data_IF_905378135977
#
_entry.id   IF_905378135977
#
_cell.length_a   1.000
_cell.length_b   1.000
_cell.length_c   1.000
_cell.angle_alpha   90.00
_cell.angle_beta   90.00
_cell.angle_gamma   90.00
#
_symmetry.space_group_name_H-M   'P 1'
#
loop_
_entity.id
_entity.type
_entity.pdbx_description
1 polymer ?
#
# COMPACT_ATOMS: atom_id res chain seq x y z
N UNK A 1 -0.57 22.67 -21.36
CA UNK A 1 -1.63 21.74 -20.69
C UNK A 1 -1.57 22.16 -19.09
N UNK A 2 -2.86 22.02 -19.07
CA UNK A 2 -3.52 22.48 -17.32
C UNK A 2 -2.55 20.87 -16.78
N UNK A 3 -1.55 21.28 -15.39
CA UNK A 3 -1.27 20.30 -14.91
C UNK A 3 -2.61 19.34 -14.31
N UNK A 4 -2.60 18.52 -14.55
CA UNK A 4 -3.14 17.24 -13.99
C UNK A 4 -3.12 17.58 -12.36
N UNK A 5 -4.55 17.83 -12.06
CA UNK A 5 -4.66 18.35 -10.27
C UNK A 5 -4.95 16.33 -10.19
N UNK A 6 -4.31 16.27 -8.79
CA UNK A 6 -4.79 14.93 -7.77
C UNK A 6 -5.18 15.20 -6.71
N UNK A 7 -6.13 14.01 -6.35
CA UNK A 7 -6.83 14.09 -4.90
C UNK A 7 -5.63 13.58 -3.77
N UNK A 8 -5.33 14.40 -2.33
CA UNK A 8 -4.90 13.67 -1.93
C UNK A 8 -5.91 12.84 -0.56
N UNK A 9 -5.31 11.32 -1.09
CA UNK A 9 -6.19 10.59 0.35
C UNK A 9 -5.74 10.09 1.42
N UNK A 10 -5.75 10.91 2.75
CA UNK A 10 -4.93 10.64 4.32
C UNK A 10 -5.86 9.63 5.37
N UNK A 11 -5.74 8.44 5.41
CA UNK A 11 -6.21 7.78 6.64
C UNK A 11 -5.62 7.52 7.69
N UNK A 12 -6.50 7.77 9.35
CA UNK A 12 -6.33 8.56 10.38
C UNK A 12 -7.04 7.52 11.39
N UNK A 13 -6.52 7.16 12.22
CA UNK A 13 -7.10 7.10 13.48
C UNK A 13 -6.21 7.51 14.94
N UNK A 14 -6.85 8.10 15.78
CA UNK A 14 -6.65 8.30 17.37
C UNK A 14 -4.91 9.38 16.77
N UNK A 15 -4.80 9.97 15.99
CA UNK A 15 -3.21 10.61 15.48
C UNK A 15 -3.71 11.86 15.41
N UNK A 16 -4.36 12.82 15.48
CA UNK A 16 -4.33 14.51 15.81
C UNK A 16 -3.52 15.25 15.72
N UNK A 17 -2.12 15.07 16.36
CA UNK A 17 -0.84 15.50 15.69
C UNK A 17 -0.54 15.46 14.96
N UNK A 18 -0.39 14.13 14.30
CA UNK A 18 0.70 13.51 13.18
C UNK A 18 0.20 13.71 11.84
N UNK A 19 -1.45 13.83 11.92
CA UNK A 19 -2.64 14.19 10.53
C UNK A 19 -2.42 15.66 10.48
N UNK A 20 -2.21 16.30 11.26
CA UNK A 20 -1.94 18.08 11.20
C UNK A 20 -0.72 18.23 10.81
N UNK A 21 0.26 16.91 11.04
CA UNK A 21 1.50 17.64 10.26
C UNK A 21 1.73 16.94 9.04
N UNK A 22 0.77 16.32 8.43
CA UNK A 22 0.85 15.54 7.31
C UNK A 22 0.38 16.71 6.26
N UNK A 23 -0.93 17.15 7.07
CA UNK A 23 -1.97 18.16 6.46
C UNK A 23 -1.25 19.39 5.91
N UNK A 24 -0.16 19.40 6.44
CA UNK A 24 0.61 21.11 6.79
C UNK A 24 1.65 21.32 5.83
N UNK A 25 1.79 19.88 5.95
CA UNK A 25 3.14 19.62 4.90
C UNK A 25 3.07 19.47 3.29
N UNK A 26 1.61 19.75 2.92
CA UNK A 26 1.05 19.74 1.69
C UNK A 26 0.66 21.10 0.86
N UNK A 27 1.44 22.17 2.02
CA UNK A 27 1.52 23.35 1.28
C UNK A 27 2.23 23.38 0.22
N UNK A 28 3.22 22.59 0.12
CA UNK A 28 3.99 22.88 -0.83
C UNK A 28 4.07 22.59 -2.32
N UNK A 29 2.86 21.53 -2.24
CA UNK A 29 2.25 20.43 -3.59
C UNK A 29 0.99 21.38 -3.96
N UNK A 30 0.37 22.32 -3.39
CA UNK A 30 -0.93 23.18 -3.21
C UNK A 30 -1.48 23.11 -4.84
N UNK A 31 -0.36 23.31 -5.22
CA UNK A 31 -0.61 23.87 -6.83
C UNK A 31 -1.15 22.74 -7.74
N UNK A 32 -0.51 21.25 -7.29
CA UNK A 32 -1.06 20.15 -8.02
C UNK A 32 -2.23 19.72 -7.24
N UNK A 33 -2.31 20.10 -6.02
CA UNK A 33 -3.64 19.52 -5.66
C UNK A 33 -5.52 20.28 -5.61
N UNK A 34 -6.13 19.13 -6.27
CA UNK A 34 -7.22 19.78 -6.42
C UNK A 34 -8.22 19.69 -5.41
N UNK A 35 -7.86 18.63 -4.25
CA UNK A 35 -8.68 18.04 -3.06
C UNK A 35 -8.12 17.63 -2.30
N UNK A 36 -8.22 17.27 -1.03
CA UNK A 36 -7.65 16.74 0.32
C UNK A 36 -9.15 16.38 0.57
N UNK A 37 -8.77 14.82 0.85
CA UNK A 37 -9.76 13.92 1.96
C UNK A 37 -9.11 13.35 2.59
N UNK A 38 -9.62 13.45 3.78
CA UNK A 38 -9.03 12.59 5.12
C UNK A 38 -10.15 11.54 5.65
N UNK A 39 -10.12 9.96 5.92
CA UNK A 39 -10.91 9.07 6.15
C UNK A 39 -10.55 8.81 7.59
N UNK A 40 -11.58 8.91 8.62
CA UNK A 40 -11.45 9.16 10.18
C UNK A 40 -11.93 7.78 10.30
N UNK A 41 -10.64 6.46 10.54
CA UNK A 41 -11.07 5.03 11.01
C UNK A 41 -11.67 5.24 12.12
N UNK A 42 -12.77 6.29 13.01
CA UNK A 42 -13.53 5.75 14.34
C UNK A 42 -12.43 6.19 15.01
N UNK A 43 -11.81 7.78 14.86
CA UNK A 43 -11.00 8.31 16.20
C UNK A 43 -12.17 9.03 17.19
N UNK A 44 -11.47 8.88 18.50
CA UNK A 44 -12.12 9.00 19.59
C UNK A 44 -11.29 10.40 20.33
N UNK A 45 -11.43 11.31 20.82
CA UNK A 45 -12.47 12.36 19.79
C UNK A 45 -12.10 12.42 18.44
N UNK A 46 -13.54 12.50 17.31
CA UNK A 46 -13.09 12.68 15.85
C UNK A 46 -12.08 13.40 15.21
N UNK A 47 -11.80 12.89 14.53
CA UNK A 47 -10.20 13.63 13.78
C UNK A 47 -11.12 15.18 13.64
N UNK A 48 -10.17 15.96 13.38
CA UNK A 48 -10.33 17.71 13.05
C UNK A 48 -9.75 17.86 11.10
N UNK A 49 -10.48 17.53 10.47
CA UNK A 49 -10.21 18.12 9.31
C UNK A 49 -9.53 19.66 9.07
N UNK A 50 -8.86 19.95 9.42
CA UNK A 50 -8.53 21.39 9.46
C UNK A 50 -8.03 22.03 8.12
N UNK A 51 -8.57 23.03 7.73
CA UNK A 51 -8.54 23.60 6.40
C UNK A 51 -9.57 23.12 5.84
N UNK A 52 -9.09 23.01 3.88
CA UNK A 52 -10.41 22.45 3.34
C UNK A 52 -10.33 21.04 2.80
N UNK A 53 -9.83 19.97 3.68
CA UNK A 53 -9.67 19.23 4.03
C UNK A 53 -11.06 18.58 3.67
N UNK A 54 -11.68 17.48 2.63
CA UNK A 54 -13.16 17.15 2.80
C UNK A 54 -12.74 15.69 4.11
N UNK A 55 -13.74 15.79 5.30
CA UNK A 55 -13.70 14.25 6.05
C UNK A 55 -14.79 13.70 5.53
N UNK A 56 -14.36 12.43 6.25
CA UNK A 56 -15.10 10.98 6.07
C UNK A 56 -14.76 10.68 6.90
N UNK A 57 -15.78 10.09 7.90
CA UNK A 57 -15.88 9.21 8.83
C UNK A 57 -16.78 8.18 8.90
N UNK A 58 -15.98 6.86 9.48
CA UNK A 58 -16.30 5.70 9.89
C UNK A 58 -16.46 4.91 11.22
N UNK A 59 -17.10 5.57 12.14
CA UNK A 59 -17.22 5.35 13.60
C UNK A 59 -17.05 3.86 14.00
N UNK A 60 -17.48 2.75 12.63
CA UNK A 60 -17.37 1.11 12.98
C UNK A 60 -15.97 1.02 12.69
N UNK A 61 -14.82 1.59 12.62
CA UNK A 61 -13.12 1.41 12.47
C UNK A 61 -12.99 0.26 11.43
N UNK A 62 -13.85 0.16 10.06
CA UNK A 62 -13.60 -0.76 9.23
C UNK A 62 -11.93 -1.11 9.01
N UNK A 63 -10.88 0.04 8.88
CA UNK A 63 -9.64 -0.04 9.01
C UNK A 63 -8.83 0.60 8.11
N UNK A 64 -7.77 0.48 8.04
CA UNK A 64 -7.21 1.82 6.84
C UNK A 64 -7.26 0.85 5.32
N UNK A 65 -7.73 -0.23 5.14
CA UNK A 65 -7.88 -0.96 3.63
C UNK A 65 -9.07 -0.15 3.18
N UNK A 66 -9.97 -0.47 4.08
CA UNK A 66 -11.24 0.28 3.74
C UNK A 66 -11.49 1.42 3.81
N UNK A 67 -10.74 2.30 4.66
CA UNK A 67 -10.48 3.63 4.25
C UNK A 67 -9.63 3.94 3.17
N UNK A 68 -9.11 3.83 2.62
CA UNK A 68 -8.54 3.72 0.94
C UNK A 68 -8.49 3.44 0.33
N UNK A 69 -9.91 2.41 -0.04
CA UNK A 69 -10.36 2.28 -1.18
C UNK A 69 -11.92 3.26 -0.89
N UNK A 70 -12.14 3.70 0.40
CA UNK A 70 -13.15 4.47 0.16
C UNK A 70 -12.37 5.91 -0.33
N UNK A 71 -11.49 6.27 0.17
CA UNK A 71 -10.72 7.20 -0.77
C UNK A 71 -10.57 7.27 -1.95
N UNK A 72 -10.19 6.83 -2.93
CA UNK A 72 -9.87 6.39 -3.99
C UNK A 72 -11.43 6.36 -4.64
N UNK A 73 -12.68 5.73 -4.51
CA UNK A 73 -13.64 5.95 -4.42
C UNK A 73 -14.44 7.33 -4.83
N UNK A 74 -14.17 8.06 -3.79
CA UNK A 74 -14.60 8.89 -3.07
C UNK A 74 -13.87 10.42 -3.62
N UNK A 75 -12.47 9.93 -4.71
CA UNK A 75 -11.96 10.77 -5.53
C UNK A 75 -12.28 11.67 -6.63
N UNK A 76 -12.50 12.78 -7.32
CA UNK A 76 -12.62 13.24 -8.19
C UNK A 76 -11.93 13.60 -9.50
N UNK A 77 -10.40 13.18 -9.03
CA UNK A 77 -9.74 13.35 -10.28
C UNK A 77 -8.82 11.95 -10.58
N UNK A 78 -8.10 12.00 -11.71
CA UNK A 78 -7.83 10.85 -12.48
C UNK A 78 -6.69 10.39 -11.96
N UNK A 79 -5.78 11.32 -10.57
CA UNK A 79 -4.36 10.44 -10.30
C UNK A 79 -4.82 10.75 -8.34
N UNK A 80 -4.55 10.11 -7.69
CA UNK A 80 -5.10 9.55 -5.99
C UNK A 80 -3.66 9.28 -5.32
N UNK A 81 -3.36 10.46 -4.58
CA UNK A 81 -1.93 10.16 -3.91
C UNK A 81 -1.94 9.81 -2.67
N UNK A 82 -2.45 8.51 -1.73
CA UNK A 82 -2.88 7.95 -0.84
C UNK A 82 -1.64 8.17 0.04
N UNK A 83 -1.50 8.59 1.33
CA UNK A 83 -0.80 8.91 2.26
C UNK A 83 -1.40 8.24 3.56
N UNK A 84 -0.58 8.00 4.43
CA UNK A 84 -0.69 7.36 5.72
C UNK A 84 -0.61 8.55 6.56
N UNK A 85 -1.21 8.95 7.83
CA UNK A 85 -1.48 10.37 8.69
C UNK A 85 -0.37 10.61 9.20
N UNK A 86 0.95 9.44 9.07
CA UNK A 86 2.29 9.68 9.52
C UNK A 86 3.88 10.32 8.77
N UNK A 87 2.90 10.82 7.20
CA UNK A 87 3.74 11.02 6.56
C UNK A 87 4.01 12.64 6.08
N UNK A 88 5.17 12.94 5.70
CA UNK A 88 5.08 14.25 5.32
C UNK A 88 5.72 14.53 3.47
N UNK A 89 4.96 15.45 2.85
CA UNK A 89 6.01 15.60 1.87
C UNK A 89 7.13 16.63 2.17
N UNK A 90 8.15 16.38 1.96
CA UNK A 90 8.97 16.97 2.29
C UNK A 90 9.59 18.15 1.52
N UNK A 91 9.57 17.52 0.00
CA UNK A 91 9.79 18.24 -1.18
C UNK A 91 9.23 18.12 -2.13
N UNK A 92 8.51 19.20 -3.18
CA UNK A 92 7.26 19.17 -3.94
C UNK A 92 7.97 18.77 -5.06
N UNK A 93 9.38 18.61 -5.30
CA UNK A 93 9.79 18.17 -6.80
C UNK A 93 9.23 16.34 -6.54
N UNK A 94 9.27 15.97 -5.44
CA UNK A 94 8.85 14.25 -5.53
C UNK A 94 7.65 14.13 -5.68
N UNK A 95 6.91 14.68 -5.35
CA UNK A 95 5.43 14.68 -6.13
C UNK A 95 5.41 14.98 -7.64
N UNK A 96 6.00 16.25 -8.16
CA UNK A 96 5.83 17.08 -8.99
C UNK A 96 6.35 15.52 -10.03
N UNK A 97 7.33 15.10 -9.98
CA UNK A 97 8.56 13.87 -10.66
C UNK A 97 7.26 13.08 -11.27
N UNK A 98 6.91 12.43 -9.70
CA UNK A 98 6.00 11.39 -9.61
C UNK A 98 4.70 11.43 -10.52
N UNK A 99 3.80 12.58 -10.48
CA UNK A 99 2.80 12.83 -11.69
C UNK A 99 3.29 12.98 -12.94
N UNK A 100 4.39 13.82 -13.28
CA UNK A 100 5.38 13.80 -14.89
C UNK A 100 5.16 12.23 -15.06
N UNK A 101 5.91 11.38 -14.40
CA UNK A 101 6.41 9.97 -15.29
C UNK A 101 5.11 9.36 -15.02
N UNK A 102 3.86 9.34 -14.32
CA UNK A 102 2.50 8.26 -14.30
C UNK A 102 2.30 9.02 -15.48
N UNK A 103 2.05 10.41 -15.57
CA UNK A 103 0.97 10.66 -16.86
C UNK A 103 1.48 10.80 -18.12
N UNK A 104 3.47 10.89 -18.17
CA UNK A 104 4.23 10.37 -19.49
C UNK A 104 3.62 8.99 -19.99
N UNK A 105 3.63 8.54 -19.18
CA UNK A 105 3.40 6.60 -19.75
C UNK A 105 2.25 6.21 -19.14
N UNK A 106 1.15 5.66 -19.90
CA UNK A 106 -0.31 4.82 -19.74
C UNK A 106 0.32 4.02 -19.26
N UNK A 107 1.17 3.08 -19.27
CA UNK A 107 1.55 1.36 -18.87
C UNK A 107 1.92 2.16 -17.23
N UNK A 108 2.09 2.64 -17.18
CA UNK A 108 2.63 3.24 -15.71
C UNK A 108 0.94 3.56 -14.44
N UNK A 109 0.97 2.22 -14.14
CA UNK A 109 -0.48 2.11 -13.16
C UNK A 109 -0.30 2.28 -11.59
N UNK A 110 0.90 2.58 -10.84
CA UNK A 110 1.46 3.31 -9.79
C UNK A 110 2.84 3.59 -9.80
N UNK A 111 3.10 4.85 -9.06
CA UNK A 111 4.11 5.44 -8.61
C UNK A 111 4.54 5.01 -6.71
N UNK A 112 5.76 4.49 -6.37
CA UNK A 112 6.28 4.03 -5.66
C UNK A 112 7.18 5.37 -4.97
N UNK A 113 7.15 5.79 -3.66
CA UNK A 113 7.88 6.43 -3.08
C UNK A 113 9.30 6.07 -2.27
N UNK A 114 9.79 6.45 -2.18
CA UNK A 114 11.51 6.30 -1.01
C UNK A 114 10.98 6.96 -0.06
N UNK A 115 11.16 5.94 0.96
CA UNK A 115 10.73 6.23 2.53
C UNK A 115 12.26 7.44 2.97
N UNK A 116 11.83 8.70 3.68
CA UNK A 116 12.79 9.47 4.15
C UNK A 116 12.68 9.30 6.13
N UNK A 117 13.46 10.21 6.65
CA UNK A 117 13.18 10.74 7.78
C UNK A 117 12.50 12.11 7.73
N UNK A 118 11.86 12.94 8.89
CA UNK A 118 11.46 14.06 8.77
C UNK A 118 12.24 15.45 8.31
N UNK A 119 13.61 14.83 8.58
CA UNK A 119 14.73 16.11 7.96
C UNK A 119 15.47 15.80 6.14
N UNK A 120 14.69 14.91 5.66
CA UNK A 120 14.73 14.28 4.20
C UNK A 120 16.17 13.23 4.14
N UNK A 121 16.64 12.80 5.54
CA UNK A 121 17.59 12.07 5.02
C UNK A 121 16.94 10.82 4.85
N UNK A 122 17.53 9.81 3.58
CA UNK A 122 17.14 8.77 3.20
C UNK A 122 16.76 7.77 4.49
N UNK A 123 16.07 6.94 4.34
CA UNK A 123 15.96 5.55 5.05
C UNK A 123 16.98 4.11 4.49
N UNK A 124 17.05 3.53 5.38
CA UNK A 124 18.14 2.04 4.88
C UNK A 124 17.66 1.85 3.41
N UNK A 125 18.44 1.62 2.22
CA UNK A 125 18.05 1.01 1.43
C UNK A 125 17.45 -0.58 2.03
N UNK A 126 17.46 -1.30 2.80
CA UNK A 126 16.69 -2.45 3.07
C UNK A 126 15.24 -2.65 3.58
N UNK A 127 14.89 -1.05 3.97
CA UNK A 127 13.64 -0.45 4.12
C UNK A 127 12.71 0.01 3.13
N UNK A 128 13.59 0.19 1.94
CA UNK A 128 12.68 0.70 0.74
C UNK A 128 11.97 -0.06 -0.21
N UNK A 129 11.34 0.40 -0.67
CA UNK A 129 10.22 -0.25 -1.36
C UNK A 129 11.48 -1.35 -2.67
N UNK A 130 12.41 -1.00 -3.16
CA UNK A 130 13.37 -1.19 -3.73
C UNK A 130 15.08 -0.90 -3.69
N UNK A 131 16.00 -1.75 -3.65
CA UNK A 131 17.49 -1.18 -3.91
C UNK A 131 17.82 -0.94 -5.05
N UNK A 132 16.90 -0.65 -6.15
CA UNK A 132 17.62 0.61 -7.33
C UNK A 132 17.71 1.82 -7.05
N UNK A 133 18.91 2.28 -7.43
CA UNK A 133 19.10 3.45 -6.90
C UNK A 133 19.16 4.60 -8.39
N UNK A 134 18.32 4.19 -9.58
CA UNK A 134 17.44 4.69 -10.31
C UNK A 134 15.77 4.29 -10.12
N UNK A 135 15.59 5.02 -11.38
CA UNK A 135 13.79 5.09 -11.59
C UNK A 135 14.09 3.18 -12.04
N UNK A 136 12.85 2.20 -11.47
CA UNK A 136 12.64 1.05 -11.68
C UNK A 136 11.21 0.91 -11.64
N UNK A 137 11.04 -0.29 -12.72
CA UNK A 137 9.96 -1.18 -12.11
C UNK A 137 10.09 -2.74 -11.42
N UNK A 138 9.44 -1.70 -10.19
CA UNK A 138 9.30 -3.38 -9.39
C UNK A 138 8.06 -3.69 -8.92
N UNK A 139 8.12 -4.62 -7.89
CA UNK A 139 7.07 -6.05 -8.16
C UNK A 139 5.94 -5.15 -7.25
N UNK A 140 6.08 -4.37 -6.26
CA UNK A 140 5.11 -3.71 -5.42
C UNK A 140 5.77 -2.25 -4.89
N UNK A 141 4.87 -1.05 -4.50
CA UNK A 141 4.92 -0.27 -3.93
C UNK A 141 4.65 -0.84 -1.80
N UNK A 142 5.56 0.39 -0.78
CA UNK A 142 5.27 -0.06 0.40
C UNK A 142 4.08 1.62 0.62
N UNK A 143 3.06 0.69 1.39
CA UNK A 143 1.59 1.78 1.17
C UNK A 143 1.70 3.24 1.86
N UNK A 144 2.75 3.42 2.32
CA UNK A 144 2.68 4.88 3.68
C UNK A 144 2.34 5.92 2.42
N UNK A 145 2.97 6.06 1.61
CA UNK A 145 3.06 6.89 0.44
C UNK A 145 3.29 6.48 -1.07
N UNK A 146 1.75 6.40 -1.94
CA UNK A 146 1.88 5.93 -3.44
C UNK A 146 1.19 6.74 -4.74
N UNK A 147 1.33 6.92 -5.28
CA UNK A 147 0.35 7.60 -6.59
C UNK A 147 -0.28 6.56 -7.28
N UNK A 148 -1.81 6.71 -7.73
CA UNK A 148 -2.41 5.63 -8.48
C UNK A 148 -2.90 5.82 -9.36
N UNK A 149 -3.66 5.64 -10.62
CA UNK A 149 -4.88 5.77 -11.29
C UNK A 149 -5.71 5.39 -10.80
N UNK A 150 -6.79 6.59 -10.21
CA UNK A 150 -8.26 6.05 -10.27
C UNK A 150 -8.99 5.29 -10.73
N UNK A 151 -8.85 5.09 -11.78
CA UNK A 151 -9.90 4.50 -13.39
C UNK A 151 -9.53 3.33 -12.92
N UNK A 152 -8.37 2.94 -13.27
CA UNK A 152 -7.51 1.59 -12.93
C UNK A 152 -7.41 0.72 -11.96
N UNK A 153 -7.35 1.38 -10.61
CA UNK A 153 -7.38 1.15 -9.30
C UNK A 153 -8.84 0.42 -9.02
N UNK A 154 -10.38 0.92 -9.37
CA UNK A 154 -11.55 0.52 -9.39
C UNK A 154 -11.87 -0.31 -10.21
N UNK A 155 -11.16 -0.41 -11.43
CA UNK A 155 -11.44 -1.55 -12.27
C UNK A 155 -10.70 -2.62 -11.89
N UNK A 156 -9.97 -2.79 -11.57
CA UNK A 156 -8.71 -3.62 -10.82
C UNK A 156 -9.68 -3.86 -9.39
N UNK A 157 -10.93 -3.62 -9.01
CA UNK A 157 -11.55 -3.58 -7.68
C UNK A 157 -10.83 -3.33 -6.86
N UNK A 158 -9.95 -2.57 -6.52
CA UNK A 158 -9.10 -1.95 -5.21
C UNK A 158 -8.36 -2.99 -4.68
N UNK A 159 -8.02 -2.47 -3.54
CA UNK A 159 -7.70 -3.18 -2.22
C UNK A 159 -8.32 -4.53 -1.84
N UNK A 160 -8.41 -5.67 -1.61
CA UNK A 160 -8.84 -6.58 -0.57
C UNK A 160 -9.42 -6.31 0.14
N UNK A 161 -10.06 -6.00 1.25
CA UNK A 161 -10.55 -5.66 2.31
C UNK A 161 -10.73 -6.44 3.51
N UNK A 162 -10.40 -8.23 3.00
CA UNK A 162 -10.24 -9.04 4.13
C UNK A 162 -8.77 -9.18 4.07
N UNK A 163 -7.75 -8.13 3.32
CA UNK A 163 -6.41 -8.56 4.72
C UNK A 163 -6.52 -7.69 5.60
N UNK A 164 -7.32 -6.81 5.98
CA UNK A 164 -7.38 -6.21 7.33
C UNK A 164 -6.04 -5.54 7.50
N UNK A 165 -4.87 -5.65 7.23
CA UNK A 165 -3.76 -5.71 8.08
C UNK A 165 -2.41 -5.79 7.47
N UNK A 166 -1.63 -5.21 6.50
CA UNK A 166 -0.54 -5.85 5.73
C UNK A 166 -0.95 -6.60 4.56
N UNK A 167 -0.15 -6.55 3.39
CA UNK A 167 -0.47 -7.52 1.80
C UNK A 167 -1.14 -7.33 1.06
N UNK A 168 -2.04 -5.66 1.16
CA UNK A 168 -2.77 -5.33 0.36
C UNK A 168 -2.35 -5.25 -0.86
N UNK A 169 -0.97 -4.40 -0.34
CA UNK A 169 -0.17 -3.73 -2.01
C UNK A 169 0.34 -4.97 -2.46
N UNK A 170 0.75 -6.03 -2.26
CA UNK A 170 1.17 -7.07 -2.93
C UNK A 170 0.11 -7.49 -3.57
N UNK A 171 -0.83 -7.77 -3.61
CA UNK A 171 -1.98 -8.33 -3.84
C UNK A 171 -2.58 -7.41 -5.32
N UNK A 172 -2.56 -6.19 -4.85
CA UNK A 172 -3.05 -4.68 -5.77
C UNK A 172 -2.01 -4.84 -6.94
N UNK A 173 -0.78 -4.94 -6.46
CA UNK A 173 0.36 -4.63 -7.41
C UNK A 173 0.62 -6.21 -8.63
N UNK A 174 0.13 -7.34 -8.13
CA UNK A 174 0.52 -8.86 -8.61
C UNK A 174 -0.93 -8.72 -10.00
N UNK A 175 -2.14 -8.07 -9.27
CA UNK A 175 -3.26 -8.15 -10.40
C UNK A 175 -2.97 -6.77 -11.24
N UNK A 176 -2.62 -5.75 -10.71
CA UNK A 176 -2.03 -4.70 -12.20
C UNK A 176 -0.64 -4.80 -12.88
N UNK A 177 -0.05 -5.88 -12.46
CA UNK A 177 1.36 -6.34 -13.30
C UNK A 177 0.49 -7.57 -14.63
N UNK A 178 -0.61 -8.27 -14.31
CA UNK A 178 -1.44 -9.02 -14.64
C UNK A 178 -1.99 -8.65 -15.75
N UNK A 179 -2.60 -7.16 -15.43
CA UNK A 179 -3.34 -6.65 -16.03
C UNK A 179 -2.40 -5.42 -17.53
N UNK A 180 -0.89 -5.59 -17.34
CA UNK A 180 -0.03 -5.11 -18.46
C UNK A 180 0.24 -3.54 -17.80
N UNK A 181 -0.10 -3.40 -16.77
CA UNK A 181 0.65 -2.00 -16.19
C UNK A 181 1.40 -2.08 -15.11
N UNK A 182 2.43 -1.08 -14.77
CA UNK A 182 3.75 -1.60 -13.87
C UNK A 182 3.48 -0.81 -12.89
N UNK A 183 4.09 -0.90 -11.65
CA UNK A 183 4.45 0.22 -10.67
C UNK A 183 6.25 0.24 -10.51
N UNK A 184 6.59 1.97 -11.11
CA UNK A 184 7.61 2.59 -10.82
C UNK A 184 8.07 3.09 -9.41
N UNK A 185 9.34 2.86 -8.97
CA UNK A 185 9.77 3.39 -7.87
C UNK A 185 10.92 4.75 -8.13
N UNK A 186 11.12 5.25 -7.81
CA UNK A 186 11.35 6.73 -8.11
C UNK A 186 12.55 7.08 -6.64
N UNK A 187 13.61 6.31 -6.77
CA UNK A 187 14.56 6.50 -5.40
C UNK A 187 14.61 7.95 -4.78
N UNK A 188 14.99 8.85 -5.96
CA UNK A 188 15.17 10.43 -5.51
C UNK A 188 13.52 11.10 -5.55
N UNK A 189 12.52 10.62 -5.21
CA UNK A 189 11.32 11.29 -5.04
C UNK A 189 11.02 10.61 -3.90
N UNK A 190 11.98 11.24 -2.90
CA UNK A 190 11.67 11.30 -0.93
C UNK A 190 10.18 11.84 -0.84
N UNK A 191 9.45 11.01 0.52
CA UNK A 191 8.50 11.53 0.84
C UNK A 191 8.87 10.64 2.60
N UNK A 192 8.77 11.64 3.51
CA UNK A 192 9.00 11.28 5.21
C UNK A 192 8.07 10.61 5.46
N UNK A 193 8.60 9.50 6.56
CA UNK A 193 7.28 8.45 7.08
C UNK A 193 8.34 8.50 8.50
N UNK A 194 7.45 8.57 9.85
CA UNK A 194 7.62 8.96 11.41
C UNK A 194 6.76 7.68 12.18
N UNK A 195 7.05 6.48 11.65
CA UNK A 195 5.85 5.44 12.15
C UNK A 195 6.00 5.41 13.69
N UNK A 196 4.86 5.76 14.31
CA UNK A 196 4.90 5.43 15.76
C UNK A 196 4.98 4.07 16.13
N UNK A 197 5.87 3.63 16.41
CA UNK A 197 6.17 1.99 16.71
C UNK A 197 5.45 1.93 18.79
N UNK A 198 4.63 2.57 18.75
CA UNK A 198 4.21 2.47 20.15
C UNK A 198 2.63 1.29 19.85
N UNK A 199 2.93 0.50 20.94
CA UNK A 199 1.72 -0.27 20.65
C UNK A 199 1.42 -1.09 19.89
N UNK A 200 2.74 -1.50 18.82
CA UNK A 200 2.15 -2.50 17.97
C UNK A 200 2.59 -4.37 18.38
N UNK A 201 1.48 -4.50 18.33
CA UNK A 201 1.87 -5.91 18.96
C UNK A 201 2.80 -6.84 17.68
N UNK A 202 3.93 -7.81 18.21
CA UNK A 202 4.97 -8.09 17.19
C UNK A 202 3.89 -9.38 17.13
N UNK A 203 3.31 -10.23 17.66
CA UNK A 203 2.38 -11.28 17.39
C UNK A 203 1.42 -11.29 16.13
N UNK A 204 0.85 -10.15 16.35
CA UNK A 204 -0.47 -10.02 15.67
C UNK A 204 -0.06 -9.49 14.62
N UNK A 205 1.30 -9.10 14.23
CA UNK A 205 2.05 -8.51 12.93
C UNK A 205 2.14 -9.84 12.65
N UNK A 206 3.15 -10.61 12.52
CA UNK A 206 3.36 -11.73 12.35
C UNK A 206 2.33 -13.02 11.98
N UNK A 207 0.99 -12.69 12.34
CA UNK A 207 -0.14 -13.80 11.99
C UNK A 207 -0.73 -12.87 10.65
N UNK A 208 -0.76 -11.91 11.39
CA UNK A 208 -1.56 -11.23 9.74
C UNK A 208 -0.64 -11.22 8.61
N UNK A 209 0.69 -11.07 8.60
CA UNK A 209 1.61 -10.93 7.48
C UNK A 209 1.78 -12.39 7.10
N UNK A 210 1.63 -13.76 7.50
CA UNK A 210 1.94 -14.97 7.28
C UNK A 210 0.04 -15.27 6.49
N UNK A 211 -0.54 -15.30 7.36
CA UNK A 211 -2.14 -15.22 7.14
C UNK A 211 -2.10 -14.63 5.90
N UNK A 212 -1.81 -13.32 5.44
CA UNK A 212 -2.00 -12.47 3.85
C UNK A 212 -1.65 -13.00 3.28
N UNK A 213 -0.36 -13.98 3.46
CA UNK A 213 0.48 -13.81 2.32
C UNK A 213 -0.36 -15.44 2.27
N UNK A 214 -0.80 -16.50 3.07
CA UNK A 214 -1.46 -17.20 2.37
C UNK A 214 -2.70 -16.94 1.59
N UNK A 215 -3.64 -15.93 1.80
CA UNK A 215 -4.28 -15.78 1.72
C UNK A 215 -3.75 -15.47 -0.43
N UNK A 216 -3.16 -14.45 -0.14
CA UNK A 216 -2.63 -13.84 -1.63
C UNK A 216 -2.12 -14.79 -2.34
N UNK A 217 -1.37 -16.21 -1.79
CA UNK A 217 -0.97 -16.86 -2.90
C UNK A 217 -2.69 -17.87 -3.69
N UNK A 218 -3.65 -18.10 -2.31
CA UNK A 218 -5.17 -18.54 -2.43
C UNK A 218 -5.77 -17.81 -3.42
N UNK A 219 -5.89 -16.55 -3.53
CA UNK A 219 -6.42 -15.66 -4.63
C UNK A 219 -5.81 -15.54 -6.21
N UNK A 220 -4.14 -15.56 -5.83
CA UNK A 220 -3.45 -15.17 -7.05
C UNK A 220 -2.83 -16.19 -7.65
N UNK A 221 -2.55 -16.98 -6.94
CA UNK A 221 -1.84 -18.49 -7.91
C UNK A 221 -2.60 -19.12 -8.31
N UNK A 222 -2.08 -19.50 -10.32
CA UNK A 222 -2.92 -20.32 -10.55
C UNK A 222 -2.67 -21.95 -10.27
N UNK A 223 -3.10 -22.67 -10.49
CA UNK A 223 -3.21 -24.12 -10.28
C UNK A 223 -2.23 -24.62 -11.14
N UNK A 224 -1.56 -25.60 -11.21
CA UNK A 224 -1.46 -26.66 -9.84
C UNK A 224 -0.71 -25.49 -8.76
N UNK A 225 0.10 -24.32 -9.09
CA UNK A 225 0.83 -23.55 -8.15
C UNK A 225 0.52 -23.57 -7.04
N UNK A 226 -0.68 -22.86 -6.52
CA UNK A 226 -1.16 -22.78 -5.27
C UNK A 226 -1.01 -24.16 -4.51
N UNK A 227 -0.93 -25.13 -4.82
CA UNK A 227 -0.87 -26.72 -4.36
C UNK A 227 0.09 -26.63 -3.04
N UNK A 228 1.45 -25.86 -3.70
CA UNK A 228 2.01 -26.05 -2.78
C UNK A 228 2.97 -24.85 -2.46
N UNK A 229 2.60 -23.63 -3.07
CA UNK A 229 2.68 -22.06 -2.41
C UNK A 229 1.93 -21.92 -1.14
N UNK A 230 0.67 -22.29 -0.95
CA UNK A 230 0.11 -21.92 0.10
C UNK A 230 0.50 -22.73 1.34
N UNK A 231 1.20 -24.16 1.58
CA UNK A 231 1.32 -24.61 2.40
C UNK A 231 2.67 -23.95 2.40
N UNK A 232 3.80 -23.67 1.79
CA UNK A 232 4.80 -23.04 2.03
C UNK A 232 4.74 -21.53 2.50
N UNK A 233 4.03 -20.82 2.27
CA UNK A 233 3.44 -19.70 2.90
C UNK A 233 3.21 -20.04 4.68
N UNK A 234 2.50 -20.65 4.86
CA UNK A 234 2.17 -21.18 5.81
C UNK A 234 3.21 -21.47 6.97
N UNK A 235 3.89 -22.48 6.11
CA UNK A 235 5.32 -22.52 7.26
C UNK A 235 6.45 -21.51 7.37
N UNK A 236 6.42 -20.52 6.56
CA UNK A 236 6.86 -19.26 7.25
C UNK A 236 6.63 -18.92 8.64
N UNK A 237 5.63 -19.38 8.99
CA UNK A 237 5.08 -18.66 10.33
C UNK A 237 6.08 -19.64 11.21
N UNK A 238 6.50 -20.61 11.36
CA UNK A 238 7.31 -21.43 12.00
C UNK A 238 8.76 -20.87 12.17
N UNK A 239 9.51 -20.33 10.78
CA UNK A 239 10.35 -19.27 10.45
C UNK A 239 10.51 -18.32 11.13
N UNK A 240 9.39 -18.02 11.38
CA UNK A 240 9.51 -16.20 10.91
C UNK A 240 9.42 -15.89 12.63
N UNK A 241 8.21 -16.79 13.21
CA UNK A 241 8.30 -17.14 14.85
C UNK A 241 9.71 -17.05 15.32
N UNK A 242 10.62 -18.05 14.97
CA UNK A 242 11.97 -18.56 15.40
C UNK A 242 12.81 -17.00 15.63
N UNK A 243 13.04 -17.14 14.67
CA UNK A 243 13.80 -15.91 13.76
C UNK A 243 13.76 -14.98 14.33
N UNK A 244 12.22 -14.53 14.37
CA UNK A 244 11.82 -13.05 15.64
C UNK A 244 12.22 -12.78 17.06
N UNK A 245 11.98 -14.11 17.55
CA UNK A 245 11.72 -14.82 19.45
C UNK A 245 10.69 -13.93 19.26
N UNK A 246 9.51 -14.43 18.30
CA UNK A 246 7.95 -14.39 19.55
C UNK A 246 7.52 -14.97 19.95
N UNK A 247 7.02 -15.17 21.00
CA UNK A 247 6.32 -15.68 22.14
C UNK A 247 5.05 -15.86 21.05
N UNK A 248 4.78 -17.00 20.91
CA UNK A 248 3.27 -17.29 20.10
C UNK A 248 2.83 -18.70 19.59
N UNK A 249 2.49 -19.18 20.59
CA UNK A 249 2.21 -20.91 20.65
C UNK A 249 1.02 -21.32 19.59
N UNK A 250 0.00 -20.66 19.69
CA UNK A 250 -1.15 -21.04 18.88
C UNK A 250 -1.70 -19.93 17.35
N UNK A 251 -0.25 -19.29 17.21
CA UNK A 251 -0.60 -18.16 16.02
C UNK A 251 -0.46 -19.22 14.79
N UNK A 252 -0.47 -20.44 14.21
CA UNK A 252 -0.04 -21.08 13.73
C UNK A 252 -2.18 -21.60 13.42
N UNK A 253 -2.63 -21.90 14.59
CA UNK A 253 -3.98 -22.26 14.41
C UNK A 253 -5.15 -21.50 14.30
N UNK A 254 -4.72 -19.70 14.67
CA UNK A 254 -5.38 -18.85 14.32
C UNK A 254 -5.30 -18.61 12.68
N UNK A 255 -3.95 -18.87 12.06
CA UNK A 255 -3.71 -18.42 10.64
C UNK A 255 -5.02 -19.83 9.90
N UNK A 256 -4.39 -21.08 10.47
CA UNK A 256 -5.37 -22.15 9.53
C UNK A 256 -6.80 -22.01 9.62
N UNK A 257 -7.34 -21.71 10.72
CA UNK A 257 -8.80 -21.21 10.71
C UNK A 257 -9.23 -20.11 9.83
N UNK A 258 -8.22 -19.23 10.04
CA UNK A 258 -8.88 -17.68 9.70
C UNK A 258 -8.62 -18.40 7.92
N UNK A 259 -7.67 -18.19 7.37
CA UNK A 259 -7.17 -18.94 5.95
C UNK A 259 -8.30 -19.73 5.38
N UNK A 260 -8.84 -20.75 6.28
CA UNK A 260 -9.57 -21.59 5.42
C UNK A 260 -10.97 -20.54 5.33
N UNK A 261 -11.23 -20.10 6.61
CA UNK A 261 -12.48 -19.14 6.45
C UNK A 261 -13.19 -18.39 5.80
N UNK A 262 -11.62 -17.47 5.83
CA UNK A 262 -12.15 -16.58 4.47
C UNK A 262 -11.89 -17.41 2.78
N UNK A 263 -10.75 -18.44 2.55
CA UNK A 263 -11.10 -19.04 1.42
C UNK A 263 -12.56 -19.80 1.19
N UNK A 264 -12.85 -20.21 1.90
CA UNK A 264 -13.98 -20.62 1.88
C UNK A 264 -15.53 -19.68 1.08
N UNK A 265 -15.45 -18.37 1.88
CA UNK A 265 -16.44 -17.47 1.58
C UNK A 265 -16.06 -16.62 0.33
N UNK A 266 -14.76 -16.78 0.54
CA UNK A 266 -14.82 -15.68 -1.11
C UNK A 266 -14.11 -16.33 -1.98
N UNK A 267 -14.22 -18.08 -2.23
CA UNK A 267 -14.08 -18.52 -3.45
C UNK A 267 -14.30 -18.08 -4.60
N UNK A 268 -15.42 -17.87 -5.08
CA UNK A 268 -16.14 -16.86 -5.84
C UNK A 268 -15.35 -15.84 -6.45
N UNK A 269 -14.69 -15.07 -5.28
CA UNK A 269 -13.72 -14.10 -5.62
C UNK A 269 -12.20 -14.09 -6.21
N UNK A 270 -11.85 -15.56 -6.21
CA UNK A 270 -10.52 -16.10 -6.68
C UNK A 270 -10.50 -16.09 -8.20
N UNK A 271 -9.44 -14.88 -8.53
CA UNK A 271 -9.03 -14.70 -9.56
C UNK A 271 -7.31 -14.99 -9.80
N UNK A 272 -7.07 -16.21 -10.55
CA UNK A 272 -5.50 -15.94 -10.60
C UNK A 272 -5.24 -14.96 -11.27
N UNK A 273 -3.48 -14.59 -11.23
CA UNK A 273 -3.39 -14.47 -12.30
C UNK A 273 -1.94 -14.94 -13.32
N UNK A 274 -1.65 -14.59 -14.49
CA UNK A 274 -1.30 -15.27 -15.73
C UNK A 274 -0.12 -16.03 -14.47
N UNK A 275 0.65 -17.17 -15.41
CA UNK A 275 1.65 -17.73 -15.16
C UNK A 275 3.27 -16.70 -15.61
N UNK A 276 2.56 -16.07 -16.56
CA UNK A 276 3.66 -14.83 -17.36
C UNK A 276 3.82 -13.80 -16.32
N UNK A 277 3.03 -13.50 -15.34
CA UNK A 277 2.54 -12.55 -14.69
C UNK A 277 3.50 -12.68 -13.46
N UNK A 278 3.51 -14.21 -12.43
CA UNK A 278 4.36 -14.49 -11.46
C UNK A 278 5.75 -14.46 -12.17
N UNK A 279 5.80 -15.21 -13.00
CA UNK A 279 7.33 -15.13 -13.62
C UNK A 279 7.67 -14.08 -13.23
N UNK A 280 7.77 -12.76 -14.08
CA UNK A 280 8.01 -11.57 -13.89
C UNK A 280 8.05 -10.85 -12.97
N UNK A 281 6.84 -10.77 -12.13
CA UNK A 281 6.87 -10.78 -10.66
C UNK A 281 8.00 -11.15 -9.85
N UNK A 282 8.40 -12.50 -10.05
CA UNK A 282 9.65 -13.03 -9.25
C UNK A 282 11.19 -12.63 -10.01
N UNK A 283 10.71 -12.29 -11.36
CA UNK A 283 11.95 -11.32 -11.78
C UNK A 283 12.08 -9.74 -11.21
N UNK A 284 11.03 -9.22 -11.21
CA UNK A 284 11.41 -8.20 -10.62
C UNK A 284 11.50 -7.97 -9.21
N UNK A 285 11.52 -8.99 -8.26
CA UNK A 285 11.71 -9.47 -7.00
C UNK A 285 13.17 -9.27 -6.88
N UNK A 286 13.48 -10.10 -7.58
CA UNK A 286 15.01 -10.28 -7.82
C UNK A 286 15.97 -9.42 -7.85
N UNK A 287 15.55 -8.79 -9.17
CA UNK A 287 16.12 -7.64 -10.18
C UNK A 287 15.04 -6.25 -10.88
N UNK A 288 15.28 -5.26 -9.92
CA UNK A 288 14.13 -4.61 -10.82
C UNK A 288 14.56 -4.37 -12.16
N UNK A 289 13.72 -3.51 -12.96
CA UNK A 289 14.17 -3.47 -14.23
C UNK A 289 14.03 -1.94 -14.72
N UNK A 290 15.31 -1.22 -15.19
CA UNK A 290 15.14 0.48 -15.00
C UNK A 290 14.06 0.81 -15.94
N UNK A 291 13.87 1.79 -15.80
CA UNK A 291 12.67 2.32 -16.27
C UNK A 291 13.32 3.82 -17.19
N UNK A 292 12.78 3.67 -18.19
CA UNK A 292 13.39 4.59 -19.49
C UNK A 292 12.98 5.88 -19.50
#
# INVERSE_FOLDING_TARGET
MMASRLTVGITTRNRPGALATCLASLAGIRHLVGEVVVFDDGSEPPADGKGDARLIRDPSSPGYIVGRNRLVREATTDLVLLLDDDTRVIDASAIERAVEVISGDDRVGAIAFAQAEADGRPWPVTLQPSRAARPSVIPSFIGFAHLLRRELFLRLGGYREEFIYYGEEKDFCLRLLDAGYRTVYLPDALVGHVPDAAGRSRSRYLRYVVRNDCLNAFYNDPLPRVLWTLPARFLLYFRMRHGWRIHDPWGWLWIARDVLAYAGRTRDRRRPVSRASIRLWVELKKAPRPYA
#
